data_IF_144101041747
#
_entry.id   IF_144101041747
#
_cell.length_a   1.000
_cell.length_b   1.000
_cell.length_c   1.000
_cell.angle_alpha   90.00
_cell.angle_beta   90.00
_cell.angle_gamma   90.00
#
_symmetry.space_group_name_H-M   'P 1'
#
loop_
_entity.id
_entity.type
_entity.pdbx_description
1 polymer ?
#
# COMPACT_ATOMS: atom_id res chain seq x y z
N UNK A 1 -9.16 -34.75 -22.36
CA UNK A 1 -9.31 -33.12 -22.11
C UNK A 1 -8.79 -32.42 -21.17
N UNK A 2 -7.78 -31.81 -21.39
CA UNK A 2 -7.23 -31.37 -20.60
C UNK A 2 -7.55 -30.35 -19.39
N UNK A 3 -7.09 -30.95 -18.20
CA UNK A 3 -7.79 -29.93 -16.61
C UNK A 3 -8.29 -28.65 -17.15
N UNK A 4 -6.95 -27.98 -17.91
CA UNK A 4 -7.17 -26.57 -18.35
C UNK A 4 -8.59 -26.07 -18.97
N UNK A 5 -9.37 -26.71 -19.85
CA UNK A 5 -10.00 -26.78 -20.31
C UNK A 5 -11.55 -26.77 -19.97
N UNK A 6 -11.28 -27.91 -18.96
CA UNK A 6 -12.41 -28.19 -18.40
C UNK A 6 -12.94 -27.02 -17.10
N UNK A 7 -11.75 -26.54 -16.61
CA UNK A 7 -11.63 -25.51 -15.87
C UNK A 7 -12.56 -23.77 -16.22
N UNK A 8 -11.68 -23.93 -17.33
CA UNK A 8 -12.46 -22.64 -17.87
C UNK A 8 -13.58 -22.63 -18.45
N UNK A 9 -14.24 -24.11 -18.72
CA UNK A 9 -15.67 -23.90 -19.69
C UNK A 9 -16.76 -24.70 -17.95
N UNK A 10 -15.62 -24.87 -17.10
CA UNK A 10 -16.95 -25.03 -15.75
C UNK A 10 -17.95 -23.78 -15.79
N UNK A 11 -18.96 -23.84 -15.78
CA UNK A 11 -20.41 -23.14 -15.81
C UNK A 11 -20.18 -22.55 -14.23
N UNK A 12 -20.17 -23.33 -13.25
CA UNK A 12 -19.96 -23.19 -11.54
C UNK A 12 -18.87 -22.94 -10.89
N UNK A 13 -18.80 -22.35 -9.90
CA UNK A 13 -17.55 -22.65 -8.58
C UNK A 13 -17.41 -23.92 -8.11
N UNK A 14 -18.51 -24.44 -7.94
CA UNK A 14 -18.64 -25.86 -7.23
C UNK A 14 -17.83 -27.03 -8.41
N UNK A 15 -18.31 -27.07 -9.65
CA UNK A 15 -17.93 -27.76 -10.94
C UNK A 15 -16.05 -27.50 -11.02
N UNK A 16 -15.75 -25.79 -10.55
CA UNK A 16 -14.34 -25.91 -10.93
C UNK A 16 -13.85 -26.69 -9.62
N UNK A 17 -14.59 -26.47 -8.15
CA UNK A 17 -13.49 -26.78 -6.94
C UNK A 17 -13.66 -28.50 -7.11
N UNK A 18 -14.83 -28.91 -7.70
CA UNK A 18 -14.71 -30.53 -7.98
C UNK A 18 -13.30 -30.72 -8.61
N UNK A 19 -13.44 -30.28 -9.69
CA UNK A 19 -12.50 -30.51 -10.95
C UNK A 19 -10.79 -30.12 -9.95
N UNK A 20 -10.62 -29.26 -9.18
CA UNK A 20 -9.77 -29.11 -8.62
C UNK A 20 -8.92 -30.18 -7.61
N UNK A 21 -10.17 -30.38 -6.83
CA UNK A 21 -10.45 -31.72 -5.85
C UNK A 21 -9.67 -33.01 -6.27
N UNK A 22 -10.55 -33.26 -7.57
CA UNK A 22 -10.36 -34.56 -8.20
C UNK A 22 -8.52 -34.59 -9.09
N UNK A 23 -8.12 -33.18 -9.20
CA UNK A 23 -6.75 -33.60 -10.26
C UNK A 23 -5.97 -32.74 -9.91
N UNK A 24 -5.84 -31.63 -8.55
CA UNK A 24 -4.50 -30.96 -8.66
C UNK A 24 -4.50 -31.57 -7.10
N UNK A 25 -3.54 -32.07 -6.79
CA UNK A 25 -3.12 -32.49 -5.01
C UNK A 25 -3.49 -31.67 -3.83
N UNK A 26 -3.81 -31.69 -3.02
CA UNK A 26 -4.17 -30.59 -1.98
C UNK A 26 -2.99 -29.68 -1.64
N UNK A 27 -1.84 -30.36 -1.54
CA UNK A 27 -0.78 -29.38 -1.18
C UNK A 27 -0.51 -28.38 -2.75
N UNK A 28 -0.56 -28.45 -3.61
CA UNK A 28 -0.51 -27.59 -4.50
C UNK A 28 -1.66 -27.02 -4.82
N UNK A 29 -3.10 -26.94 -4.35
CA UNK A 29 -4.18 -26.50 -4.58
C UNK A 29 -3.82 -24.42 -4.33
N UNK A 30 -3.59 -23.98 -4.62
CA UNK A 30 -3.68 -22.61 -4.08
C UNK A 30 -4.98 -22.24 -3.26
N UNK A 31 -4.84 -21.51 -2.17
CA UNK A 31 -5.69 -20.61 -1.65
C UNK A 31 -5.38 -19.26 -1.17
N UNK A 32 -6.67 -18.72 -2.26
CA UNK A 32 -6.62 -16.91 -1.92
C UNK A 32 -6.94 -16.38 -0.57
N UNK A 33 -7.30 -17.48 0.10
CA UNK A 33 -8.34 -17.44 1.63
C UNK A 33 -6.74 -17.61 2.79
N UNK A 34 -5.85 -18.71 2.60
CA UNK A 34 -4.83 -18.80 2.99
C UNK A 34 -3.58 -18.08 2.60
N UNK A 35 -3.33 -17.44 2.11
CA UNK A 35 -2.75 -16.09 1.46
C UNK A 35 -2.98 -14.71 1.93
N UNK A 36 -4.30 -14.34 2.01
CA UNK A 36 -4.41 -13.30 2.55
C UNK A 36 -4.53 -13.74 4.10
N UNK A 37 -5.42 -14.60 4.74
CA UNK A 37 -5.39 -14.62 6.37
C UNK A 37 -4.36 -16.37 6.75
N UNK A 38 -3.25 -16.01 6.38
CA UNK A 38 -2.38 -17.52 6.89
C UNK A 38 -2.38 -17.33 8.17
N UNK A 39 -2.43 -17.01 9.32
CA UNK A 39 -2.73 -17.51 10.54
C UNK A 39 -3.60 -18.43 11.04
N UNK A 40 -3.61 -19.74 11.04
CA UNK A 40 -4.61 -20.17 11.36
C UNK A 40 -4.88 -20.52 13.09
N UNK A 41 -5.94 -21.02 13.57
CA UNK A 41 -6.43 -20.94 15.03
C UNK A 41 -5.64 -21.94 15.42
N UNK A 42 -4.84 -23.13 14.78
CA UNK A 42 -4.04 -23.51 15.72
C UNK A 42 -2.17 -23.11 15.77
N UNK A 43 -1.78 -22.16 15.01
CA UNK A 43 -0.95 -21.12 15.18
C UNK A 43 -1.21 -20.44 16.76
N UNK A 44 -2.55 -19.77 16.85
CA UNK A 44 -3.00 -19.23 17.82
C UNK A 44 -3.39 -19.53 19.38
N UNK A 45 -2.87 -20.99 19.65
CA UNK A 45 -3.48 -21.94 20.83
C UNK A 45 -2.18 -21.49 21.54
N UNK A 46 -1.18 -21.08 21.38
CA UNK A 46 -0.08 -20.63 22.53
C UNK A 46 0.81 -19.72 21.97
N UNK A 47 1.36 -18.53 22.39
CA UNK A 47 2.90 -18.29 22.02
C UNK A 47 3.68 -19.09 21.59
N UNK A 48 4.19 -20.62 22.01
CA UNK A 48 5.11 -21.22 21.63
C UNK A 48 4.91 -21.45 20.19
N UNK A 49 3.27 -21.97 19.88
CA UNK A 49 2.99 -22.45 18.38
C UNK A 49 2.94 -21.62 17.77
N UNK A 50 2.40 -20.24 17.94
CA UNK A 50 2.71 -19.29 17.32
C UNK A 50 3.90 -19.04 16.30
N UNK A 51 5.54 -18.75 17.44
CA UNK A 51 6.44 -18.74 17.03
C UNK A 51 6.64 -19.83 16.54
N UNK A 52 6.78 -20.67 16.08
CA UNK A 52 6.74 -21.75 15.62
C UNK A 52 6.18 -22.12 14.19
N UNK A 53 5.10 -21.76 14.12
CA UNK A 53 4.29 -21.20 13.02
C UNK A 53 4.90 -20.24 12.36
N UNK A 54 5.06 -19.18 12.82
CA UNK A 54 6.00 -18.05 12.21
C UNK A 54 7.03 -18.33 11.51
N UNK A 55 7.99 -18.91 12.05
CA UNK A 55 9.13 -19.55 12.17
C UNK A 55 8.77 -19.95 10.94
N UNK A 56 8.36 -21.21 10.88
CA UNK A 56 8.10 -22.29 9.40
C UNK A 56 7.82 -21.25 8.39
N UNK A 57 6.42 -20.12 8.56
CA UNK A 57 5.97 -19.74 7.31
C UNK A 57 7.00 -18.52 6.92
N UNK A 58 8.08 -18.25 7.54
CA UNK A 58 8.67 -17.18 7.21
C UNK A 58 10.12 -17.89 6.35
N UNK A 59 10.33 -19.29 6.53
CA UNK A 59 10.70 -20.59 6.23
C UNK A 59 10.67 -20.31 4.71
N UNK A 60 9.38 -20.98 4.91
CA UNK A 60 8.51 -21.23 3.75
C UNK A 60 8.74 -20.05 2.54
N UNK A 61 8.59 -18.89 3.14
CA UNK A 61 7.84 -17.33 2.47
C UNK A 61 9.63 -16.91 1.64
N UNK A 62 10.70 -17.69 2.32
CA UNK A 62 12.11 -17.33 1.77
C UNK A 62 12.17 -18.57 0.62
N UNK A 63 11.98 -19.81 0.54
CA UNK A 63 11.76 -20.79 -0.10
C UNK A 63 11.17 -20.58 -1.25
N UNK A 64 9.92 -19.82 -1.46
CA UNK A 64 9.36 -19.17 -2.38
C UNK A 64 10.19 -18.60 -3.13
N UNK A 65 10.25 -16.98 -2.42
CA UNK A 65 10.82 -16.08 -3.04
C UNK A 65 12.24 -16.69 -3.59
N UNK A 66 13.06 -17.64 -3.16
CA UNK A 66 13.99 -18.25 -3.91
C UNK A 66 13.80 -18.58 -6.02
N UNK A 67 12.63 -19.29 -5.66
CA UNK A 67 12.24 -20.04 -6.49
C UNK A 67 12.32 -19.17 -7.80
N UNK A 68 11.75 -17.34 -7.47
CA UNK A 68 11.03 -16.62 -8.40
C UNK A 68 10.23 -16.63 -8.57
N UNK A 69 9.66 -15.82 -9.39
CA UNK A 69 8.11 -15.61 -10.05
C UNK A 69 7.88 -16.53 -11.35
N UNK A 70 9.18 -17.08 -11.76
CA UNK A 70 8.64 -18.42 -13.26
C UNK A 70 8.28 -19.65 -12.33
N UNK A 71 9.35 -19.95 -10.78
CA UNK A 71 9.12 -21.55 -10.60
C UNK A 71 8.15 -21.29 -9.45
N UNK A 72 7.94 -20.34 -8.79
CA UNK A 72 7.12 -20.23 -7.78
C UNK A 72 5.77 -19.87 -7.94
N UNK A 73 4.54 -20.90 -8.45
CA UNK A 73 3.59 -20.41 -8.38
C UNK A 73 2.52 -19.23 -7.42
N UNK A 74 2.92 -19.61 -5.78
CA UNK A 74 3.01 -18.16 -5.25
C UNK A 74 2.86 -17.46 -5.32
N UNK A 75 4.47 -16.68 -6.04
CA UNK A 75 5.06 -15.74 -5.92
C UNK A 75 4.52 -15.30 -7.63
N UNK A 76 4.41 -15.82 -8.37
CA UNK A 76 3.66 -15.68 -9.64
C UNK A 76 2.21 -15.13 -9.89
N UNK A 77 1.48 -15.74 -9.21
CA UNK A 77 0.11 -15.45 -8.45
C UNK A 77 -0.04 -14.02 -7.67
N UNK A 78 1.02 -14.02 -6.77
CA UNK A 78 1.21 -12.55 -6.26
C UNK A 78 1.25 -11.38 -7.17
N UNK A 79 2.57 -11.45 -7.55
CA UNK A 79 3.08 -10.88 -8.81
C UNK A 79 1.85 -10.25 -10.00
N UNK A 80 0.88 -10.65 -9.97
CA UNK A 80 -0.41 -10.08 -10.65
C UNK A 80 -1.13 -8.70 -10.28
N UNK A 81 -0.74 -9.06 -8.95
CA UNK A 81 -1.48 -7.58 -8.08
C UNK A 81 -0.62 -6.21 -8.18
N UNK A 82 0.65 -6.47 -8.77
CA UNK A 82 2.02 -5.62 -9.09
C UNK A 82 1.47 -5.14 -10.78
N UNK A 83 1.15 -5.88 -11.52
CA UNK A 83 0.87 -6.16 -13.05
C UNK A 83 -0.30 -4.90 -13.06
N UNK A 84 -1.13 -5.49 -12.15
CA UNK A 84 -2.19 -4.46 -12.78
C UNK A 84 -2.49 -3.86 -12.14
N UNK A 85 -0.82 -2.99 -11.64
CA UNK A 85 -1.46 -1.61 -10.45
C UNK A 85 -1.32 -0.60 -11.75
N UNK A 86 -0.81 -0.41 -12.56
CA UNK A 86 -0.97 0.52 -13.36
C UNK A 86 -3.10 1.10 -14.23
N UNK A 87 -3.58 -0.58 -14.24
CA UNK A 87 -4.91 -0.25 -14.59
C UNK A 87 -5.70 -0.31 -13.67
N UNK A 88 -5.31 -0.22 -12.22
CA UNK A 88 -6.13 -0.03 -10.78
C UNK A 88 -5.78 1.58 -10.91
N UNK A 89 -4.49 2.27 -11.15
CA UNK A 89 -4.53 3.36 -11.33
C UNK A 89 -5.47 4.34 -12.20
N UNK A 90 -5.57 3.60 -12.93
CA UNK A 90 -5.85 4.15 -14.17
C UNK A 90 -7.33 4.14 -13.80
N UNK A 91 -8.24 3.20 -13.10
CA UNK A 91 -9.62 3.12 -12.43
C UNK A 91 -9.54 3.71 -11.20
N UNK A 92 -8.56 4.12 -10.37
CA UNK A 92 -8.65 4.80 -8.97
C UNK A 92 -8.70 6.28 -9.13
N UNK A 93 -7.51 6.64 -9.52
CA UNK A 93 -6.96 8.07 -10.00
C UNK A 93 -8.12 9.13 -9.92
N UNK A 94 -8.14 10.46 -9.40
CA UNK A 94 -9.11 11.66 -9.51
C UNK A 94 -10.59 11.25 -9.18
N UNK A 95 -10.91 10.17 -8.43
CA UNK A 95 -12.29 10.15 -7.87
C UNK A 95 -12.61 9.05 -8.97
N UNK A 96 -11.90 8.07 -9.42
CA UNK A 96 -12.44 7.23 -10.77
C UNK A 96 -13.59 6.10 -10.10
N UNK A 97 -13.65 5.67 -8.58
CA UNK A 97 -14.00 5.23 -8.43
C UNK A 97 -15.50 5.67 -7.56
N UNK A 98 -16.39 5.18 -6.91
CA UNK A 98 -17.57 5.81 -6.53
C UNK A 98 -17.25 5.58 -4.65
N UNK A 99 -17.42 6.28 -3.63
CA UNK A 99 -17.36 6.66 -2.52
C UNK A 99 -17.31 5.31 -1.79
N UNK A 100 -18.03 4.70 -1.95
CA UNK A 100 -18.33 3.53 -1.15
C UNK A 100 -16.84 2.46 -1.20
N UNK A 101 -16.96 2.32 -2.98
CA UNK A 101 -15.55 1.41 -3.19
C UNK A 101 -14.45 2.06 -3.08
N UNK A 102 -14.29 3.59 -2.93
CA UNK A 102 -12.81 4.20 -2.21
C UNK A 102 -12.94 3.89 -1.03
N UNK A 103 -13.90 4.04 -0.48
CA UNK A 103 -13.35 3.64 1.15
C UNK A 103 -13.66 2.18 1.28
N UNK A 104 -14.31 1.04 0.56
CA UNK A 104 -13.79 -0.45 0.70
C UNK A 104 -11.96 -0.82 0.13
N UNK A 105 -11.49 -0.17 -0.74
CA UNK A 105 -10.19 -0.20 -1.37
C UNK A 105 -9.22 0.29 -0.41
N UNK A 106 -9.35 0.83 0.53
CA UNK A 106 -8.48 1.71 1.38
C UNK A 106 -8.57 0.67 2.66
N UNK A 107 -9.63 0.50 3.11
CA UNK A 107 -9.74 -0.30 4.55
C UNK A 107 -9.71 -1.56 3.86
N UNK A 108 -9.96 -2.36 2.94
CA UNK A 108 -9.75 -3.80 3.30
C UNK A 108 -8.95 -3.90 2.09
N UNK A 109 -8.80 -3.85 0.51
CA UNK A 109 -8.26 -4.34 -0.47
C UNK A 109 -6.77 -3.77 -0.55
N UNK A 110 -5.96 -2.58 -0.18
CA UNK A 110 -4.86 -1.72 -0.06
C UNK A 110 -4.02 -3.03 1.24
N UNK A 111 -4.42 -2.91 2.25
CA UNK A 111 -3.49 -3.70 3.35
C UNK A 111 -3.46 -5.34 2.82
N UNK A 112 -4.39 -5.63 2.37
CA UNK A 112 -4.03 -7.25 1.57
C UNK A 112 -3.04 -7.04 0.62
N UNK A 113 -3.30 -6.21 -0.49
CA UNK A 113 -2.25 -5.47 -1.27
C UNK A 113 -0.72 -5.60 -1.55
N UNK A 114 -0.51 -4.29 -0.55
CA UNK A 114 0.47 -4.39 0.03
C UNK A 114 1.54 -5.69 0.71
N UNK A 115 0.24 -6.24 1.42
CA UNK A 115 1.04 -7.77 2.42
C UNK A 115 1.45 -8.60 1.12
N UNK A 116 1.17 -9.23 0.08
CA UNK A 116 0.93 -9.80 -0.79
C UNK A 116 1.89 -9.64 -1.75
N UNK A 117 1.61 -8.72 -2.31
CA UNK A 117 2.59 -8.15 -3.58
C UNK A 117 3.51 -6.95 -3.62
N UNK A 118 3.56 -6.26 -2.46
CA UNK A 118 4.87 -5.85 -2.10
C UNK A 118 5.84 -6.46 -1.46
N UNK A 119 5.27 -6.78 0.00
CA UNK A 119 6.01 -7.59 1.28
C UNK A 119 7.23 -7.03 1.86
N UNK A 120 7.28 -7.53 2.61
CA UNK A 120 9.00 -7.14 3.26
C UNK A 120 9.78 -7.73 1.55
N UNK A 121 11.23 -7.43 1.47
CA UNK A 121 12.24 -7.67 0.42
C UNK A 121 12.83 -9.13 1.19
N UNK A 122 12.90 -10.36 0.54
CA UNK A 122 13.49 -11.97 1.04
C UNK A 122 14.52 -11.72 1.98
N UNK A 123 15.62 -10.75 1.55
CA UNK A 123 16.69 -10.62 2.54
C UNK A 123 16.12 -9.95 4.15
N UNK A 124 15.36 -8.81 4.08
CA UNK A 124 14.31 -8.97 5.68
C UNK A 124 14.34 -9.88 6.07
N UNK A 125 13.30 -10.74 5.38
CA UNK A 125 12.84 -12.01 6.09
C UNK A 125 13.81 -12.92 6.64
N UNK A 126 14.74 -12.98 6.00
CA UNK A 126 16.26 -13.40 6.47
C UNK A 126 16.77 -13.25 7.28
N UNK A 127 16.64 -11.81 7.43
CA UNK A 127 17.38 -11.02 8.64
C UNK A 127 16.63 -11.34 10.16
N UNK A 128 15.32 -10.98 10.07
CA UNK A 128 14.25 -11.55 10.97
C UNK A 128 14.37 -12.53 11.38
N UNK A 129 14.10 -13.89 10.84
CA UNK A 129 14.49 -15.33 11.09
C UNK A 129 15.80 -15.44 11.74
N UNK A 130 17.07 -14.96 11.11
CA UNK A 130 18.06 -15.28 12.40
C UNK A 130 17.95 -14.38 13.35
N UNK A 131 17.50 -13.18 13.30
CA UNK A 131 17.45 -12.75 14.64
C UNK A 131 16.64 -13.65 15.98
N UNK A 132 15.07 -14.05 15.30
CA UNK A 132 14.69 -14.90 15.74
C UNK A 132 14.92 -16.28 16.07
N UNK A 133 16.40 -16.85 15.63
CA UNK A 133 16.68 -18.11 15.70
C UNK A 133 18.06 -17.79 16.90
N UNK A 134 18.22 -16.81 16.81
CA UNK A 134 19.67 -16.03 17.83
C UNK A 134 19.06 -16.05 19.22
N UNK A 135 17.80 -15.79 19.33
CA UNK A 135 17.13 -15.86 20.69
C UNK A 135 16.69 -13.71 20.98
N UNK A 136 17.53 -13.27 20.22
CA UNK A 136 17.39 -12.01 20.27
C UNK A 136 16.13 -11.31 19.88
N UNK A 137 15.49 -11.88 18.69
CA UNK A 137 13.69 -10.96 18.95
C UNK A 137 12.85 -12.06 19.15
N UNK A 138 11.90 -11.82 19.72
CA UNK A 138 10.93 -12.84 20.10
C UNK A 138 9.40 -12.14 19.27
N UNK A 139 8.33 -13.14 19.35
CA UNK A 139 6.74 -12.88 18.89
C UNK A 139 6.05 -13.20 20.05
N UNK A 140 6.29 -13.29 21.13
CA UNK A 140 5.62 -13.77 22.55
C UNK A 140 4.32 -13.59 22.46
N UNK A 141 4.07 -12.32 22.02
CA UNK A 141 3.00 -11.57 22.38
C UNK A 141 2.04 -11.66 21.26
N UNK A 142 1.97 -12.26 20.13
CA UNK A 142 1.46 -12.77 19.13
C UNK A 142 0.74 -11.51 18.47
N UNK A 143 -0.75 -11.25 17.79
CA UNK A 143 -1.37 -10.41 16.90
C UNK A 143 -1.82 -9.94 17.62
N UNK A 144 -2.16 -8.25 17.48
CA UNK A 144 -2.89 -7.34 18.49
C UNK A 144 -2.33 -7.13 19.92
N UNK A 145 -0.64 -7.77 19.94
CA UNK A 145 -0.19 -7.27 21.33
C UNK A 145 -0.79 -5.90 21.79
N UNK A 146 -0.98 -5.45 23.08
CA UNK A 146 -1.25 -3.73 23.70
C UNK A 146 0.29 -3.57 24.51
N UNK A 147 0.51 -2.33 24.18
CA UNK A 147 1.64 -1.92 25.13
C UNK A 147 0.76 -0.48 26.01
N UNK A 148 0.82 -0.44 27.31
CA UNK A 148 0.29 0.82 28.00
C UNK A 148 1.50 0.95 29.42
N UNK A 149 0.96 2.55 29.47
CA UNK A 149 1.45 3.03 30.37
C UNK A 149 0.87 2.87 32.12
N UNK A 150 1.94 2.37 33.14
CA UNK A 150 1.40 2.36 34.26
C UNK A 150 2.22 2.42 35.44
N UNK A 151 1.65 4.07 35.86
CA UNK A 151 2.95 4.98 36.45
C UNK A 151 3.76 5.44 35.84
N UNK A 152 5.16 4.97 36.07
CA UNK A 152 6.93 4.81 35.28
C UNK A 152 6.94 3.38 34.28
N UNK A 153 6.09 2.74 34.34
CA UNK A 153 6.46 1.51 33.67
C UNK A 153 5.71 1.45 32.32
N UNK A 154 5.98 0.67 31.17
CA UNK A 154 5.72 0.25 30.27
C UNK A 154 5.06 -1.05 30.14
N UNK A 155 3.85 -1.68 30.03
CA UNK A 155 3.39 -3.13 29.98
C UNK A 155 2.99 -3.21 28.82
N UNK A 156 3.98 -4.33 28.41
CA UNK A 156 3.24 -5.10 27.33
C UNK A 156 2.19 -6.32 27.69
N UNK A 157 0.96 -6.16 26.97
CA UNK A 157 0.30 -7.59 27.09
C UNK A 157 0.01 -8.12 25.86
N UNK A 158 0.15 -9.37 25.73
CA UNK A 158 -0.85 -10.81 24.90
C UNK A 158 -2.37 -9.93 24.70
N UNK A 159 -2.99 -9.93 23.63
CA UNK A 159 -4.31 -10.07 23.71
C UNK A 159 -5.17 -11.28 23.82
N UNK A 160 -4.30 -12.60 23.58
CA UNK A 160 -4.91 -13.53 23.27
C UNK A 160 -4.39 -14.57 24.40
N UNK A 161 -3.41 -14.11 24.76
CA UNK A 161 -3.15 -15.20 26.09
C UNK A 161 -2.36 -14.49 27.26
N UNK A 162 -2.27 -14.97 28.55
CA UNK A 162 -1.80 -14.34 29.61
C UNK A 162 -0.78 -13.96 29.69
N UNK A 163 0.10 -13.63 28.43
CA UNK A 163 1.52 -13.50 28.81
C UNK A 163 1.77 -11.69 28.79
N UNK A 164 2.62 -11.22 29.85
CA UNK A 164 2.54 -9.47 29.87
C UNK A 164 3.94 -9.44 30.72
N UNK A 165 4.73 -8.57 30.09
CA UNK A 165 6.08 -7.89 30.94
C UNK A 165 6.29 -6.53 30.67
N UNK A 166 7.17 -6.15 31.78
CA UNK A 166 7.21 -4.79 31.66
C UNK A 166 8.62 -4.52 30.47
N UNK A 167 8.66 -3.13 29.78
CA UNK A 167 9.62 -3.26 28.92
C UNK A 167 10.00 -1.55 28.75
N UNK A 168 11.03 -1.70 28.47
CA UNK A 168 11.95 0.00 29.01
C UNK A 168 11.66 0.70 27.73
N UNK A 169 11.15 0.29 26.59
CA UNK A 169 11.08 0.75 25.25
C UNK A 169 9.91 0.63 24.28
N UNK A 170 9.34 1.53 23.93
CA UNK A 170 8.13 1.04 23.01
C UNK A 170 8.73 1.71 21.36
N UNK A 171 8.92 1.20 20.77
CA UNK A 171 9.05 1.60 19.39
C UNK A 171 7.77 0.88 18.45
N UNK A 172 7.47 2.03 17.88
CA UNK A 172 6.06 2.32 16.63
C UNK A 172 6.43 1.84 15.37
N UNK A 173 7.23 0.78 15.40
CA UNK A 173 7.57 0.40 13.60
C UNK A 173 6.33 0.31 12.57
N UNK A 174 5.31 1.42 12.20
CA UNK A 174 4.54 1.76 11.76
C UNK A 174 4.46 2.91 11.06
N UNK A 175 4.18 2.62 9.53
CA UNK A 175 3.74 3.60 8.91
C UNK A 175 2.71 4.48 8.92
N UNK A 176 1.83 5.36 8.65
CA UNK A 176 0.64 5.53 8.92
C UNK A 176 0.32 6.08 7.35
N UNK A 177 -1.12 5.78 6.93
CA UNK A 177 -1.18 6.58 5.95
C UNK A 177 -0.96 8.81 6.10
N UNK A 178 -0.81 9.30 5.06
CA UNK A 178 -0.39 10.35 5.37
C UNK A 178 -1.45 10.94 5.05
N UNK A 179 -2.18 11.92 5.77
CA UNK A 179 -3.04 13.33 5.13
C UNK A 179 -2.58 14.36 5.74
N UNK A 180 -2.65 15.17 4.82
CA UNK A 180 -2.12 16.68 4.94
C UNK A 180 -3.16 17.60 6.01
N UNK A 181 -4.14 16.51 6.45
CA UNK A 181 -5.20 17.17 7.36
C UNK A 181 -4.26 17.66 8.95
N UNK A 182 -3.36 15.94 9.37
CA UNK A 182 -2.99 15.79 10.31
C UNK A 182 -1.76 16.42 10.35
N UNK A 183 -1.21 16.94 9.16
CA UNK A 183 0.54 17.15 8.94
C UNK A 183 0.93 18.45 9.64
N UNK A 184 2.26 18.17 10.75
CA UNK A 184 2.56 18.80 11.93
C UNK A 184 3.52 20.74 10.52
N UNK A 185 3.74 20.23 9.69
CA UNK A 185 4.21 20.75 8.26
C UNK A 185 3.24 22.62 8.51
N UNK A 186 4.21 23.58 8.51
CA UNK A 186 4.16 24.78 8.97
C UNK A 186 3.49 25.34 7.33
N UNK A 187 4.02 24.90 6.43
CA UNK A 187 3.51 25.33 5.05
C UNK A 187 2.62 25.14 4.65
N UNK A 188 2.11 23.12 4.79
CA UNK A 188 0.70 22.60 4.55
C UNK A 188 -0.44 23.54 5.47
N UNK A 189 -0.16 23.24 6.56
CA UNK A 189 -1.42 24.14 7.68
C UNK A 189 -1.41 25.86 6.60
N UNK A 190 -0.78 26.08 6.89
CA UNK A 190 -0.55 27.50 6.31
C UNK A 190 -1.54 27.69 4.56
N UNK A 191 -1.04 26.80 3.71
CA UNK A 191 -2.08 26.14 2.53
C UNK A 191 -3.17 26.01 2.70
N UNK A 192 -3.40 25.28 3.89
CA UNK A 192 -5.12 25.20 4.07
C UNK A 192 -5.61 26.46 4.68
N UNK A 193 -5.10 26.88 5.63
CA UNK A 193 -5.71 28.01 6.69
C UNK A 193 -6.00 29.29 5.01
N UNK A 194 -4.66 29.24 4.79
CA UNK A 194 -4.98 30.63 3.40
C UNK A 194 -5.75 29.98 2.56
N UNK A 195 -6.33 28.96 2.08
CA UNK A 195 -7.10 28.65 1.09
C UNK A 195 -6.67 27.97 -0.57
N UNK A 196 -5.11 28.28 -0.14
CA UNK A 196 -4.32 28.23 -1.27
C UNK A 196 -4.24 26.80 -1.72
N UNK A 197 -4.83 25.81 -0.76
CA UNK A 197 -4.67 24.61 -1.30
C UNK A 197 -5.93 24.08 -0.13
N UNK A 198 -7.01 22.73 -1.15
CA UNK A 198 -8.10 21.80 -0.15
C UNK A 198 -7.75 20.59 -0.38
N UNK A 199 -8.26 19.98 0.84
CA UNK A 199 -7.84 18.43 1.03
C UNK A 199 -8.54 18.22 -0.25
N UNK A 200 -8.44 16.48 -0.60
CA UNK A 200 -9.02 15.72 -1.85
C UNK A 200 -10.34 15.10 -1.35
N UNK A 201 -11.38 15.12 -2.04
CA UNK A 201 -12.35 14.57 -1.42
C UNK A 201 -13.10 13.23 -2.45
N UNK A 202 -13.57 12.30 -2.40
CA UNK A 202 -14.41 11.97 -3.31
C UNK A 202 -15.60 11.42 -2.10
N UNK A 203 -16.45 12.54 -2.86
CA UNK A 203 -18.55 12.52 -2.23
C UNK A 203 -17.97 12.61 -0.30
N UNK A 204 -18.08 12.43 0.47
CA UNK A 204 -17.88 12.53 1.93
C UNK A 204 -16.73 11.90 2.31
N UNK A 205 -15.62 10.87 1.52
CA UNK A 205 -14.44 10.24 2.17
C UNK A 205 -13.71 11.09 1.74
N UNK A 206 -12.52 11.44 2.45
CA UNK A 206 -11.24 12.12 2.51
C UNK A 206 -10.20 10.83 2.77
N UNK A 207 -9.54 10.24 1.37
CA UNK A 207 -8.60 8.69 1.31
C UNK A 207 -7.11 9.75 1.78
N UNK A 208 -7.16 10.95 2.33
CA UNK A 208 -5.84 11.51 2.51
C UNK A 208 -5.53 12.30 0.83
N UNK A 209 -4.14 13.10 1.02
CA UNK A 209 -4.07 13.86 0.28
C UNK A 209 -4.59 14.97 -0.66
N UNK A 210 -3.83 16.61 -0.89
CA UNK A 210 -4.43 17.32 -1.19
C UNK A 210 -4.93 17.26 -2.75
N UNK A 211 -6.00 18.00 -2.54
CA UNK A 211 -6.89 17.94 -4.19
C UNK A 211 -5.61 18.82 -5.25
N UNK A 212 -5.42 18.28 -6.49
CA UNK A 212 -5.25 18.59 -7.43
C UNK A 212 -5.77 18.27 -8.62
N UNK A 213 -4.94 19.05 -9.82
CA UNK A 213 -5.83 18.87 -11.19
C UNK A 213 -5.08 17.92 -11.87
N UNK A 214 -5.75 17.44 -12.92
CA UNK A 214 -4.66 16.43 -14.27
C UNK A 214 -3.52 16.90 -14.21
N UNK A 215 -2.99 18.36 -13.97
CA UNK A 215 -1.45 18.40 -14.49
C UNK A 215 -1.01 19.21 -13.18
N UNK A 216 -1.40 18.47 -11.94
CA UNK A 216 -1.07 18.16 -10.67
C UNK A 216 -0.73 20.02 -10.12
N UNK A 217 -2.02 20.94 -10.34
CA UNK A 217 -1.56 22.15 -9.85
C UNK A 217 -2.70 21.63 -8.72
N UNK A 218 -2.45 22.55 -7.43
CA UNK A 218 -3.18 22.25 -6.27
C UNK A 218 -4.32 23.49 -6.74
N UNK A 219 -5.36 22.57 -6.28
CA UNK A 219 -7.11 23.40 -5.83
C UNK A 219 -6.95 24.23 -4.75
N UNK A 220 -7.47 25.17 -4.83
CA UNK A 220 -7.59 26.24 -3.84
C UNK A 220 -8.79 25.88 -3.33
N UNK A 221 -9.25 26.45 -2.16
CA UNK A 221 -10.63 26.43 -1.25
C UNK A 221 -11.56 26.61 -2.16
N UNK A 222 -11.93 27.78 -3.64
CA UNK A 222 -12.85 28.18 -3.94
C UNK A 222 -13.41 27.19 -5.32
N UNK A 223 -12.34 25.99 -5.24
CA UNK A 223 -12.30 25.37 -6.33
C UNK A 223 -11.01 25.28 -7.77
N UNK A 224 -10.39 26.71 -7.45
CA UNK A 224 -9.77 26.80 -9.02
C UNK A 224 -8.18 26.43 -8.58
N UNK A 225 -7.42 26.18 -9.50
CA UNK A 225 -6.41 25.41 -9.94
C UNK A 225 -5.03 26.38 -9.82
N UNK A 226 -4.33 26.34 -8.74
CA UNK A 226 -2.70 27.52 -8.28
C UNK A 226 -2.17 27.53 -9.38
N UNK A 227 -2.09 28.66 -10.54
CA UNK A 227 -1.60 28.25 -11.34
C UNK A 227 0.04 27.88 -11.68
N UNK A 228 0.99 28.60 -10.17
CA UNK A 228 1.68 28.50 -9.79
C UNK A 228 2.37 27.36 -8.80
N UNK A 229 1.28 26.60 -8.57
CA UNK A 229 1.85 25.42 -7.35
C UNK A 229 1.46 24.28 -7.54
N UNK A 230 2.17 23.48 -7.77
CA UNK A 230 1.67 21.92 -8.26
C UNK A 230 2.67 21.40 -6.63
N UNK A 231 1.77 19.82 -6.56
CA UNK A 231 2.21 18.92 -6.05
C UNK A 231 2.45 17.88 -6.43
N UNK A 232 3.30 16.71 -5.78
CA UNK A 232 3.59 15.55 -6.42
C UNK A 232 3.97 14.33 -5.63
N UNK A 233 3.73 13.37 -5.72
CA UNK A 233 3.75 11.77 -4.41
C UNK A 233 3.01 12.13 -3.51
N UNK A 234 3.72 11.53 -2.05
CA UNK A 234 3.12 11.39 -0.97
C UNK A 234 2.07 12.58 -0.69
N UNK A 235 1.70 14.12 -0.63
CA UNK A 235 1.50 14.92 -0.47
C UNK A 235 -0.33 14.70 -1.72
N UNK A 236 0.10 14.09 -2.35
CA UNK A 236 -1.14 13.44 -3.01
C UNK A 236 -1.71 12.29 -3.35
N UNK A 237 -1.63 11.58 -2.15
CA UNK A 237 -2.15 10.32 -2.04
C UNK A 237 -3.51 10.05 -1.52
N UNK A 238 -4.40 9.81 -2.51
CA UNK A 238 -5.84 9.95 -2.58
C UNK A 238 -6.42 10.18 -3.75
N UNK A 239 -5.84 11.65 -4.36
CA UNK A 239 -6.27 12.16 -5.44
C UNK A 239 -4.83 10.74 -6.46
N UNK A 240 -4.32 11.20 -6.60
CA UNK A 240 -3.64 9.65 -6.90
C UNK A 240 -3.32 7.94 -6.01
N UNK A 241 -3.62 7.33 -6.84
CA UNK A 241 -3.43 6.03 -6.00
C UNK A 241 -1.90 5.45 -6.04
N UNK A 242 -1.28 5.04 -5.24
CA UNK A 242 -0.38 4.63 -4.91
C UNK A 242 1.18 4.98 -5.40
N UNK A 243 1.52 6.62 -4.43
CA UNK A 243 2.16 7.38 -5.14
C UNK A 243 3.77 6.95 -4.21
N UNK A 244 3.82 5.99 -3.45
CA UNK A 244 4.94 5.66 -2.49
C UNK A 244 5.92 4.95 -3.15
N UNK A 245 5.79 5.01 -4.56
CA UNK A 245 6.67 4.13 -5.55
C UNK A 245 7.94 4.85 -5.79
N UNK A 246 8.71 4.18 -5.94
CA UNK A 246 10.45 5.10 -6.81
C UNK A 246 10.13 4.41 -8.11
N UNK A 247 10.67 5.11 -8.85
CA UNK A 247 10.83 5.28 -10.64
C UNK A 247 11.60 3.68 -10.77
N UNK A 248 11.05 2.83 -11.18
CA UNK A 248 11.67 1.28 -11.62
C UNK A 248 12.55 1.42 -13.26
N UNK A 249 13.26 0.46 -13.57
CA UNK A 249 13.62 0.45 -15.07
C UNK A 249 13.03 0.04 -15.98
N UNK A 250 12.55 0.29 -17.12
CA UNK A 250 12.01 -0.65 -17.92
C UNK A 250 10.87 -0.73 -18.27
N UNK A 251 10.34 0.48 -16.89
CA UNK A 251 8.97 1.25 -17.41
C UNK A 251 8.53 2.35 -17.31
N UNK A 252 7.36 2.92 -18.07
CA UNK A 252 7.14 4.33 -17.76
C UNK A 252 6.45 4.54 -16.26
N UNK A 253 7.51 5.00 -15.31
CA UNK A 253 6.84 5.05 -14.02
C UNK A 253 5.52 6.16 -14.04
N UNK A 254 4.91 6.48 -13.11
CA UNK A 254 4.10 7.19 -13.08
C UNK A 254 4.40 8.23 -12.15
N UNK A 255 5.84 8.46 -11.16
CA UNK A 255 6.13 9.28 -10.68
C UNK A 255 6.63 10.34 -11.33
N UNK A 256 7.78 9.74 -12.48
CA UNK A 256 8.56 10.36 -13.48
C UNK A 256 7.45 11.04 -14.85
N UNK A 257 6.41 10.13 -15.06
CA UNK A 257 5.79 10.94 -16.13
C UNK A 257 4.69 12.18 -15.11
N UNK A 258 4.08 11.68 -13.86
CA UNK A 258 3.54 12.82 -13.11
C UNK A 258 4.65 13.85 -12.94
N UNK A 259 5.99 14.52 -12.77
CA UNK A 259 6.76 14.66 -12.45
C UNK A 259 7.25 15.55 -13.84
N UNK A 260 7.33 15.42 -15.22
CA UNK A 260 7.09 15.39 -16.74
C UNK A 260 6.00 16.35 -16.82
N UNK A 261 4.58 15.86 -16.90
CA UNK A 261 3.59 16.82 -16.81
C UNK A 261 3.67 18.24 -16.16
N UNK A 262 3.85 18.28 -14.88
CA UNK A 262 4.28 19.41 -13.99
C UNK A 262 5.28 20.66 -14.61
N UNK A 263 6.47 19.50 -14.63
CA UNK A 263 7.70 20.57 -15.21
C UNK A 263 7.17 21.18 -16.75
N UNK A 264 6.48 20.36 -17.26
CA UNK A 264 5.87 20.93 -18.74
C UNK A 264 4.99 22.19 -18.78
N UNK A 265 4.32 21.97 -18.19
CA UNK A 265 3.34 22.84 -17.52
C UNK A 265 4.19 24.57 -17.16
N UNK A 266 4.99 23.77 -16.03
CA UNK A 266 6.28 24.94 -15.44
C UNK A 266 6.07 25.77 -16.51
N UNK A 267 7.31 25.35 -17.70
CA UNK A 267 7.99 25.70 -18.28
C UNK A 267 7.10 26.50 -19.55
N UNK A 268 6.08 25.85 -19.99
CA UNK A 268 5.27 26.66 -21.01
C UNK A 268 4.28 27.56 -19.89
N UNK A 269 4.15 28.09 -18.81
CA UNK A 269 3.58 28.90 -18.46
C UNK A 269 4.50 30.31 -17.81
N UNK A 270 6.24 29.97 -18.16
CA UNK A 270 7.31 30.79 -18.07
C UNK A 270 7.70 31.91 -19.41
N UNK A 271 7.32 30.62 -20.34
CA UNK A 271 7.37 31.01 -21.88
C UNK A 271 6.31 32.01 -21.80
N UNK A 272 5.04 32.10 -21.61
CA UNK A 272 3.75 32.59 -21.71
C UNK A 272 4.21 34.28 -20.91
N UNK A 273 4.70 33.92 -19.82
CA UNK A 273 4.79 35.33 -19.42
C UNK A 273 6.06 36.32 -19.75
N UNK A 274 7.29 35.58 -20.35
CA UNK A 274 8.26 36.21 -20.72
C UNK A 274 7.87 36.88 -22.51
N UNK A 275 6.56 36.13 -23.25
CA UNK A 275 6.23 36.75 -23.83
C UNK A 275 5.73 37.81 -24.36
N UNK A 276 4.71 37.92 -23.38
CA UNK A 276 3.78 38.85 -22.68
C UNK A 276 4.59 40.40 -22.48
N UNK A 277 5.45 39.69 -21.44
CA UNK A 277 6.36 41.15 -21.23
C UNK A 277 7.54 41.89 -22.66
N UNK A 278 7.65 40.94 -23.12
CA UNK A 278 8.29 41.47 -24.13
C UNK A 278 7.13 41.79 -25.36
N UNK A 279 5.89 41.82 -25.52
CA UNK A 279 4.67 42.53 -26.45
C UNK A 279 4.39 43.84 -25.82
N UNK A 280 4.44 43.79 -24.28
CA UNK A 280 4.34 45.06 -23.60
C UNK A 280 5.30 46.33 -23.60
N UNK A 281 6.55 45.54 -23.37
CA UNK A 281 7.78 46.35 -23.57
C UNK A 281 8.14 46.68 -25.36
N UNK A 282 7.24 46.56 -26.07
CA UNK A 282 7.78 46.84 -27.43
C UNK A 282 6.57 47.78 -27.88
N UNK A 283 5.49 48.16 -27.03
CA UNK A 283 4.15 48.81 -26.76
C UNK A 283 4.14 49.97 -26.27
N UNK A 284 5.43 50.18 -25.73
CA UNK A 284 5.48 51.67 -25.23
C UNK A 284 6.57 52.10 -26.17
#
# INVERSE_FOLDING_TARGET
MLFCNRFVFATSAEERQKLIAEQVPVHEQFSWEQLVSPVSADALQSHESFKTWLMMYLGQDIFEAQQGNINSPIKAASDVLRDLRDHLRAAIDFAGLTEASHRWLYSSFLPVMNRVAVGPPKERIEEMLALMQAGVLTADFGPGAECKKEGDSLILSAKRWPQQCKVDVLIKARVSMHSPKDDESSLLQQLLKSGQARLFYNGSFHPGGMDVDRNFNLIAADGSPVANAWALGIPTEGAKFYTFVVPRPGVNSTAVVDAGRAVARMLSMIEKKHARSKELAHAE
#
